data_IF_764076063621
#
_entry.id   IF_764076063621
#
_cell.length_a   1.000
_cell.length_b   1.000
_cell.length_c   1.000
_cell.angle_alpha   90.00
_cell.angle_beta   90.00
_cell.angle_gamma   90.00
#
_symmetry.space_group_name_H-M   'P 1'
#
loop_
_entity.id
_entity.type
_entity.pdbx_description
1 polymer ?
#
# COMPACT_ATOMS: atom_id res chain seq x y z
N UNK A 1 -1.52 11.62 -50.28
CA UNK A 1 -1.72 12.59 -49.62
C UNK A 1 -2.40 11.56 -48.20
N UNK A 2 -3.78 10.77 -49.04
CA UNK A 2 -3.91 10.40 -47.36
C UNK A 2 -3.38 9.10 -46.95
N UNK A 3 -2.88 8.20 -48.18
CA UNK A 3 -2.05 7.33 -47.92
C UNK A 3 -0.85 7.37 -47.17
N UNK A 4 -0.03 8.10 -47.92
CA UNK A 4 1.29 8.63 -47.30
C UNK A 4 1.50 8.68 -45.95
N UNK A 5 0.37 9.59 -45.36
CA UNK A 5 0.48 10.65 -43.90
C UNK A 5 -0.12 8.79 -43.10
N UNK A 6 -0.98 8.00 -43.71
CA UNK A 6 -1.24 6.52 -43.14
C UNK A 6 0.31 6.06 -43.06
N UNK A 7 1.04 5.71 -44.09
CA UNK A 7 2.49 5.40 -44.25
C UNK A 7 2.99 5.58 -43.09
N UNK A 8 3.03 6.78 -43.15
CA UNK A 8 4.11 7.68 -41.50
C UNK A 8 3.80 7.03 -40.45
N UNK A 9 1.97 6.78 -40.03
CA UNK A 9 1.52 6.78 -38.58
C UNK A 9 2.21 4.97 -38.66
N UNK A 10 2.02 4.07 -39.59
CA UNK A 10 2.07 2.86 -39.49
C UNK A 10 3.63 2.26 -39.33
N UNK A 11 4.47 3.46 -40.17
CA UNK A 11 6.29 3.37 -39.73
C UNK A 11 6.29 4.00 -37.99
N UNK A 12 5.77 4.68 -37.61
CA UNK A 12 6.09 5.10 -36.51
C UNK A 12 5.29 3.73 -35.48
N UNK A 13 4.15 3.31 -35.59
CA UNK A 13 3.63 2.35 -34.95
C UNK A 13 4.89 0.99 -35.21
N UNK A 14 5.52 0.68 -36.04
CA UNK A 14 6.72 -0.16 -36.60
C UNK A 14 8.11 0.09 -34.96
N UNK A 15 8.02 1.55 -34.84
CA UNK A 15 9.57 1.80 -34.38
C UNK A 15 8.74 1.63 -32.74
N UNK A 16 7.61 1.67 -32.49
CA UNK A 16 7.33 1.27 -31.43
C UNK A 16 7.48 0.18 -30.90
N UNK A 17 7.11 -1.04 -31.51
CA UNK A 17 7.06 -2.01 -31.75
C UNK A 17 8.47 -2.90 -31.25
N UNK A 18 9.14 -2.14 -32.58
CA UNK A 18 10.46 -2.68 -32.59
C UNK A 18 11.73 -2.15 -30.94
N UNK A 19 11.36 -0.94 -31.11
CA UNK A 19 11.86 -0.39 -29.46
C UNK A 19 11.28 -1.49 -27.80
N UNK A 20 9.85 -1.45 -27.74
CA UNK A 20 9.36 -1.82 -26.50
C UNK A 20 9.06 -3.90 -26.61
N UNK A 21 9.09 -4.29 -27.90
CA UNK A 21 8.95 -5.91 -28.14
C UNK A 21 7.79 -6.04 -27.96
N UNK A 22 8.57 -7.21 -26.64
CA UNK A 22 7.06 -8.37 -25.67
C UNK A 22 6.54 -7.04 -24.92
N UNK A 23 7.35 -5.97 -25.10
CA UNK A 23 6.14 -4.92 -23.74
C UNK A 23 5.23 -3.98 -24.29
N UNK A 24 5.05 -4.52 -25.98
CA UNK A 24 4.13 -3.68 -26.66
C UNK A 24 2.97 -4.88 -27.01
N UNK A 25 2.13 -4.31 -27.22
CA UNK A 25 0.61 -5.20 -27.56
C UNK A 25 -0.11 -4.67 -28.27
N UNK A 26 0.41 -4.55 -29.82
CA UNK A 26 -0.40 -3.86 -31.00
C UNK A 26 -1.89 -4.58 -30.56
N UNK A 27 -3.30 -3.43 -30.52
CA UNK A 27 -4.35 -4.15 -31.00
C UNK A 27 -4.93 -3.59 -32.22
N UNK A 28 -3.84 -2.52 -32.88
CA UNK A 28 -4.65 -2.93 -34.20
C UNK A 28 -3.62 -1.40 -34.65
N UNK A 29 -3.28 -1.17 -35.82
CA UNK A 29 -1.94 -0.72 -36.65
C UNK A 29 -2.56 0.92 -37.07
N UNK A 30 -4.22 0.87 -37.61
CA UNK A 30 -4.54 1.83 -37.79
C UNK A 30 -6.08 2.15 -37.92
N UNK A 31 -6.51 3.53 -36.77
CA UNK A 31 -6.10 4.11 -36.12
C UNK A 31 -4.95 3.48 -35.23
N UNK A 32 -3.66 3.92 -35.09
CA UNK A 32 -2.65 3.35 -33.43
C UNK A 32 -3.94 2.84 -32.54
N UNK A 33 -3.69 1.58 -31.86
CA UNK A 33 -4.15 1.37 -30.55
C UNK A 33 -3.26 0.46 -29.93
N UNK A 34 -2.81 0.53 -29.19
CA UNK A 34 -1.75 -0.56 -28.23
C UNK A 34 -1.55 -0.23 -26.32
N UNK A 35 -1.00 -1.31 -26.15
CA UNK A 35 -0.81 -1.23 -24.60
C UNK A 35 0.58 -1.77 -24.56
N UNK A 36 1.71 -0.85 -23.77
CA UNK A 36 2.71 -0.86 -23.53
C UNK A 36 2.95 -0.93 -21.61
N UNK A 37 3.90 -2.06 -21.85
CA UNK A 37 4.00 -2.34 -20.29
C UNK A 37 4.99 -1.49 -19.61
N UNK A 38 5.10 -0.50 -18.93
CA UNK A 38 5.92 0.57 -19.09
C UNK A 38 7.06 0.11 -17.32
N UNK A 39 8.52 -0.08 -17.63
CA UNK A 39 9.04 -0.43 -16.46
C UNK A 39 9.84 0.98 -16.15
N UNK A 40 10.51 1.11 -15.11
CA UNK A 40 11.18 2.46 -14.51
C UNK A 40 12.72 1.58 -14.92
N UNK A 41 13.52 2.48 -15.45
CA UNK A 41 14.46 2.59 -15.65
C UNK A 41 15.71 1.93 -14.82
N UNK A 42 15.83 0.51 -14.30
CA UNK A 42 16.50 -0.10 -12.92
C UNK A 42 17.38 -0.92 -13.82
N UNK A 43 18.02 -0.93 -14.95
CA UNK A 43 19.31 -1.74 -15.47
C UNK A 43 18.63 -3.29 -15.62
N UNK A 44 17.29 -3.37 -15.52
CA UNK A 44 16.69 -5.03 -15.30
C UNK A 44 16.80 -5.60 -13.62
N UNK A 45 17.14 -4.68 -13.07
CA UNK A 45 17.55 -4.98 -11.47
C UNK A 45 15.60 -5.12 -11.25
N UNK A 46 15.30 -6.23 -10.74
CA UNK A 46 13.75 -6.74 -10.40
C UNK A 46 13.32 -6.39 -8.84
N UNK A 47 14.81 -6.39 -8.50
CA UNK A 47 14.40 -5.95 -7.37
C UNK A 47 14.04 -4.66 -6.83
N UNK A 48 14.58 -3.65 -7.87
CA UNK A 48 14.52 -1.92 -7.34
C UNK A 48 13.69 -1.60 -8.30
N UNK A 49 12.59 -2.35 -9.49
CA UNK A 49 11.58 -2.44 -9.90
C UNK A 49 10.50 -1.75 -8.52
N UNK A 50 10.09 -0.63 -8.14
CA UNK A 50 9.12 -0.45 -7.08
C UNK A 50 7.50 0.51 -7.62
N UNK A 51 8.02 0.37 -8.77
CA UNK A 51 6.76 0.76 -9.99
C UNK A 51 6.16 0.10 -11.22
N UNK A 52 5.53 0.11 -11.62
CA UNK A 52 5.11 -1.05 -13.18
C UNK A 52 3.36 0.04 -13.65
N UNK A 53 3.25 0.29 -14.57
CA UNK A 53 1.90 0.50 -15.27
C UNK A 53 1.63 0.28 -16.62
N UNK A 54 0.62 -0.08 -16.45
CA UNK A 54 0.28 -0.71 -18.47
C UNK A 54 -0.23 0.99 -19.24
N UNK A 55 0.38 1.03 -19.85
CA UNK A 55 -0.11 2.61 -20.97
C UNK A 55 -1.13 2.10 -21.71
N UNK A 56 -2.41 2.50 -21.98
CA UNK A 56 -2.80 2.34 -23.32
C UNK A 56 -2.59 3.56 -23.84
N UNK A 57 -2.34 3.48 -25.48
CA UNK A 57 -2.50 4.55 -26.35
C UNK A 57 -3.43 4.62 -27.36
N UNK A 58 -4.71 5.62 -27.48
CA UNK A 58 -5.40 5.55 -28.78
C UNK A 58 -5.84 6.41 -29.31
N UNK A 59 -4.96 6.35 -31.04
CA UNK A 59 -4.79 7.57 -31.81
C UNK A 59 -6.23 7.92 -32.36
N UNK A 60 -6.96 8.51 -32.36
CA UNK A 60 -8.33 8.68 -33.91
C UNK A 60 -7.38 8.88 -35.16
N UNK A 61 -8.24 9.09 -36.20
CA UNK A 61 -8.18 8.61 -37.76
C UNK A 61 -7.18 10.34 -38.09
N UNK A 62 -7.00 11.19 -37.04
CA UNK A 62 -6.73 13.12 -37.36
C UNK A 62 -5.79 12.46 -36.28
N UNK A 63 -4.86 12.05 -36.06
CA UNK A 63 -3.11 11.63 -35.21
C UNK A 63 -2.61 12.03 -36.68
N UNK A 64 -1.39 12.48 -36.58
CA UNK A 64 -1.00 13.30 -34.99
C UNK A 64 -1.60 14.71 -35.04
N UNK A 65 -2.41 15.00 -36.33
CA UNK A 65 -2.97 16.38 -35.86
C UNK A 65 -3.90 16.59 -34.65
N UNK A 66 -4.67 15.82 -33.82
CA UNK A 66 -5.24 15.43 -32.86
C UNK A 66 -4.29 14.76 -32.21
N UNK A 67 -3.97 14.91 -31.08
CA UNK A 67 -3.03 14.00 -30.15
C UNK A 67 -3.94 12.53 -29.37
N UNK A 68 -3.17 11.40 -29.34
CA UNK A 68 -3.70 10.12 -29.04
C UNK A 68 -4.58 10.60 -27.81
N UNK A 69 -5.55 9.85 -26.70
CA UNK A 69 -6.08 9.16 -25.57
C UNK A 69 -5.24 8.66 -25.33
N UNK A 70 -4.92 8.53 -23.99
CA UNK A 70 -3.77 7.86 -22.75
C UNK A 70 -4.60 7.67 -21.64
N UNK A 71 -4.26 6.37 -21.03
CA UNK A 71 -4.93 6.08 -20.18
C UNK A 71 -3.71 4.69 -19.57
N UNK A 72 -4.02 4.78 -18.06
CA UNK A 72 -3.62 3.91 -17.68
C UNK A 72 -4.37 2.52 -17.16
N UNK A 73 -4.33 1.36 -17.59
CA UNK A 73 -4.86 0.24 -17.45
C UNK A 73 -4.68 -0.68 -16.08
N UNK A 74 -3.63 -0.68 -15.64
CA UNK A 74 -2.82 -1.52 -14.51
C UNK A 74 -1.68 -0.31 -13.88
N UNK A 75 -1.75 -0.57 -12.50
CA UNK A 75 -0.89 -0.04 -12.40
C UNK A 75 -0.45 -0.77 -11.16
N UNK A 76 1.13 -1.01 -10.65
CA UNK A 76 1.84 -1.98 -9.60
C UNK A 76 2.65 -0.40 -8.96
N UNK A 77 2.90 -0.45 -7.23
CA UNK A 77 3.21 0.48 -6.84
C UNK A 77 3.23 1.79 -6.82
N UNK A 78 2.03 2.28 -7.38
CA UNK A 78 1.67 3.89 -7.70
C UNK A 78 0.48 3.86 -7.10
N UNK A 79 0.35 5.01 -5.87
CA UNK A 79 -0.80 5.69 -5.41
C UNK A 79 -1.99 6.47 -6.69
N UNK A 80 -2.60 6.61 -6.44
CA UNK A 80 -3.87 7.50 -6.88
C UNK A 80 -3.21 8.99 -7.44
N UNK A 81 -2.68 9.38 -6.37
CA UNK A 81 -1.97 10.65 -6.56
C UNK A 81 -1.05 10.76 -7.82
N UNK A 82 -0.14 9.78 -7.34
CA UNK A 82 0.89 9.81 -8.39
C UNK A 82 0.31 9.08 -10.09
N UNK A 83 -0.37 8.02 -9.97
CA UNK A 83 -0.81 7.47 -11.47
C UNK A 83 -1.84 9.11 -11.89
N UNK A 84 -2.45 9.41 -11.40
CA UNK A 84 -3.10 11.02 -11.59
C UNK A 84 -1.76 11.79 -12.14
N UNK A 85 -0.65 11.97 -11.59
CA UNK A 85 0.26 13.06 -12.14
C UNK A 85 1.27 12.27 -13.22
N UNK A 86 1.12 10.91 -13.35
CA UNK A 86 1.58 9.98 -14.50
C UNK A 86 1.13 10.56 -15.63
N UNK A 87 -0.61 10.10 -15.94
CA UNK A 87 -1.18 10.74 -16.56
C UNK A 87 -1.36 11.97 -17.26
N UNK A 88 -1.59 12.74 -16.25
CA UNK A 88 -1.36 14.21 -16.40
C UNK A 88 -0.33 14.91 -17.32
N UNK A 89 0.74 14.01 -16.80
CA UNK A 89 2.21 14.57 -18.01
C UNK A 89 2.23 13.97 -19.35
N UNK A 90 1.83 12.60 -19.85
CA UNK A 90 1.92 12.59 -20.33
C UNK A 90 0.82 12.88 -21.50
N UNK A 91 -0.25 13.37 -20.64
CA UNK A 91 -1.35 13.99 -21.55
C UNK A 91 -1.15 15.35 -21.93
N UNK A 92 0.03 16.23 -20.85
CA UNK A 92 0.56 17.21 -21.57
C UNK A 92 1.86 17.44 -22.82
N UNK A 93 2.47 16.31 -22.18
CA UNK A 93 3.19 16.03 -23.41
C UNK A 93 2.57 15.66 -24.84
N UNK A 94 1.48 14.85 -24.55
CA UNK A 94 1.18 14.91 -26.58
C UNK A 94 0.61 16.12 -26.73
N UNK A 95 -0.07 16.94 -25.87
CA UNK A 95 -0.63 18.34 -26.60
C UNK A 95 0.58 19.08 -26.93
N UNK A 96 1.86 19.07 -26.23
CA UNK A 96 2.64 19.63 -26.59
C UNK A 96 3.93 19.14 -27.99
N UNK A 97 3.42 17.71 -28.28
CA UNK A 97 4.28 17.50 -29.22
C UNK A 97 3.27 17.30 -30.46
N UNK A 98 2.06 18.10 -30.86
CA UNK A 98 1.10 18.32 -31.75
C UNK A 98 1.25 19.54 -32.42
N UNK A 99 1.31 19.42 -33.79
CA UNK A 99 0.66 18.03 -34.40
C UNK A 99 1.99 16.98 -35.21
N UNK A 100 2.85 16.65 -34.28
CA UNK A 100 3.93 15.91 -35.05
C UNK A 100 3.67 14.64 -34.39
N UNK A 101 4.21 13.39 -34.99
CA UNK A 101 4.31 11.96 -34.97
C UNK A 101 5.24 11.92 -33.35
N UNK A 102 4.63 11.14 -32.32
CA UNK A 102 4.59 11.15 -30.93
C UNK A 102 4.31 10.19 -30.14
N UNK A 103 4.24 8.96 -30.77
CA UNK A 103 4.06 7.37 -30.08
C UNK A 103 5.22 6.88 -29.01
N UNK A 104 6.08 7.24 -30.03
CA UNK A 104 7.54 6.72 -29.43
C UNK A 104 7.91 7.62 -28.18
N UNK A 105 7.91 9.12 -28.61
CA UNK A 105 8.15 10.17 -27.45
C UNK A 105 7.59 9.80 -26.74
N UNK A 106 6.44 9.89 -26.64
CA UNK A 106 5.59 9.61 -25.38
C UNK A 106 5.66 8.48 -24.55
N UNK A 107 5.88 7.24 -24.75
CA UNK A 107 6.80 6.65 -24.24
C UNK A 107 7.35 6.15 -23.60
N UNK A 108 9.03 6.95 -23.99
CA UNK A 108 9.98 7.80 -23.82
C UNK A 108 9.66 8.53 -22.35
N UNK A 109 8.85 9.05 -22.54
CA UNK A 109 8.27 10.57 -21.57
C UNK A 109 7.66 9.71 -20.35
N UNK A 110 6.99 8.46 -20.58
CA UNK A 110 6.25 7.83 -19.26
C UNK A 110 6.75 7.39 -18.57
N UNK A 111 8.08 6.65 -19.20
CA UNK A 111 9.20 5.78 -18.43
C UNK A 111 10.65 6.64 -18.00
N UNK A 112 10.66 7.38 -18.29
CA UNK A 112 11.33 8.40 -17.75
C UNK A 112 10.51 9.29 -16.23
N UNK A 113 9.06 9.70 -16.64
CA UNK A 113 8.43 10.17 -15.81
C UNK A 113 8.15 8.91 -14.22
N UNK A 114 7.81 7.64 -15.22
CA UNK A 114 7.93 6.32 -14.15
C UNK A 114 9.35 6.27 -13.28
N UNK A 115 10.48 6.26 -14.02
CA UNK A 115 11.71 5.38 -13.38
C UNK A 115 11.93 7.01 -12.41
N UNK A 116 11.25 8.38 -12.13
CA UNK A 116 11.74 9.52 -11.37
C UNK A 116 10.75 9.22 -10.28
N UNK A 117 9.42 8.51 -10.29
CA UNK A 117 8.48 8.28 -9.08
C UNK A 117 8.96 6.48 -8.61
N UNK A 118 9.72 6.13 -9.07
CA UNK A 118 10.20 5.04 -8.44
C UNK A 118 10.99 4.62 -7.47
N UNK A 119 10.06 4.58 -6.40
CA UNK A 119 10.30 4.52 -5.10
C UNK A 119 9.11 4.09 -4.47
N UNK A 120 9.21 3.17 -2.79
CA UNK A 120 8.30 2.77 -2.67
C UNK A 120 7.77 4.07 -1.87
N UNK A 121 5.79 4.09 -1.53
CA UNK A 121 5.06 4.78 -1.20
C UNK A 121 4.71 4.34 0.18
N UNK A 122 3.51 5.08 0.68
CA UNK A 122 3.24 5.17 2.10
C UNK A 122 4.24 4.53 3.22
N UNK A 123 3.56 3.85 4.27
CA UNK A 123 3.70 3.37 5.61
C UNK A 123 4.43 1.98 5.44
N UNK A 124 5.47 1.67 6.09
CA UNK A 124 5.52 -0.24 6.32
C UNK A 124 4.73 -0.79 7.24
N UNK A 125 3.96 -1.66 6.34
CA UNK A 125 2.87 -2.44 6.69
C UNK A 125 3.45 -3.47 8.03
N UNK A 126 4.66 -3.21 8.50
CA UNK A 126 5.20 -4.04 9.83
C UNK A 126 5.60 -2.89 11.08
N UNK A 127 5.56 -1.67 11.12
CA UNK A 127 6.13 -0.74 11.88
C UNK A 127 5.55 0.56 11.85
N UNK A 128 4.54 0.77 10.44
CA UNK A 128 3.58 2.09 10.48
C UNK A 128 4.14 3.33 10.48
N UNK A 129 5.85 3.42 9.69
CA UNK A 129 6.34 4.55 9.80
C UNK A 129 6.58 4.62 8.10
N UNK A 130 6.72 6.03 7.70
CA UNK A 130 6.93 6.17 6.39
C UNK A 130 7.78 5.32 5.51
N UNK A 131 7.65 4.47 4.71
CA UNK A 131 8.83 3.43 3.90
C UNK A 131 9.80 4.97 3.42
N UNK A 132 9.80 5.92 3.03
CA UNK A 132 10.32 6.78 2.64
C UNK A 132 10.30 8.42 3.67
N UNK A 133 11.53 8.47 4.58
CA UNK A 133 11.13 9.44 4.77
C UNK A 133 11.56 11.09 4.60
N UNK A 134 10.37 11.97 5.07
CA UNK A 134 10.15 13.69 4.18
C UNK A 134 12.31 14.11 4.56
N UNK A 135 12.57 13.65 5.40
CA UNK A 135 13.83 14.31 5.80
C UNK A 135 14.90 13.83 5.63
N UNK A 136 15.57 12.72 5.37
CA UNK A 136 16.32 12.12 4.62
C UNK A 136 17.13 11.97 3.60
N UNK A 137 18.05 12.81 3.09
CA UNK A 137 19.36 12.84 1.62
C UNK A 137 20.16 12.11 1.99
N UNK A 138 19.94 10.88 2.92
CA UNK A 138 21.24 10.13 3.35
C UNK A 138 20.75 8.54 2.80
N UNK A 139 21.67 8.14 1.76
CA UNK A 139 21.94 6.94 1.48
C UNK A 139 21.70 5.41 1.76
N UNK A 140 21.05 5.45 2.89
CA UNK A 140 20.55 3.67 3.39
C UNK A 140 19.21 3.43 4.26
N UNK A 141 18.15 3.42 3.68
CA UNK A 141 17.07 2.96 4.51
C UNK A 141 16.74 2.13 3.40
N UNK A 142 17.20 1.10 3.39
CA UNK A 142 17.39 -0.62 2.42
C UNK A 142 15.57 -0.75 2.41
N UNK A 143 14.67 -0.49 1.52
CA UNK A 143 13.65 -0.77 1.77
C UNK A 143 13.86 -1.90 0.88
N UNK A 144 13.09 -3.40 1.08
CA UNK A 144 13.11 -4.17 0.47
C UNK A 144 11.02 -4.54 -0.03
N UNK A 145 11.36 -4.80 -1.62
CA UNK A 145 9.93 -5.29 -2.38
C UNK A 145 9.92 -6.54 -2.08
N UNK A 146 8.74 -7.35 -2.14
CA UNK A 146 8.60 -8.91 -2.58
C UNK A 146 8.26 -8.32 -3.98
N UNK A 147 8.89 -9.46 -4.89
CA UNK A 147 8.90 -9.35 -6.30
C UNK A 147 7.31 -10.08 -6.78
N UNK A 148 6.46 -11.05 -5.71
CA UNK A 148 5.65 -11.95 -5.90
C UNK A 148 4.40 -11.06 -6.04
N UNK A 149 4.56 -9.41 -5.11
CA UNK A 149 3.26 -8.91 -4.88
C UNK A 149 3.59 -7.03 -4.91
N UNK A 150 4.75 -6.55 -4.75
CA UNK A 150 5.03 -5.29 -4.99
C UNK A 150 5.13 -4.43 -3.28
N UNK A 151 4.88 -5.78 -2.64
CA UNK A 151 4.71 -5.05 -1.42
C UNK A 151 5.88 -4.74 -1.00
N UNK A 152 6.27 -3.46 0.06
CA UNK A 152 7.37 -3.25 0.30
C UNK A 152 7.63 -3.02 1.98
N UNK A 153 8.60 -2.99 2.72
CA UNK A 153 8.99 -3.32 3.95
C UNK A 153 10.10 -2.31 3.78
N UNK A 154 10.73 -2.04 5.55
CA UNK A 154 11.96 -1.81 5.87
C UNK A 154 12.74 -3.04 5.90
N UNK A 155 13.97 -2.80 5.45
CA UNK A 155 15.02 -3.95 4.99
C UNK A 155 14.74 -4.61 6.85
N UNK A 156 14.78 -4.20 7.68
CA UNK A 156 15.02 -4.17 9.12
C UNK A 156 13.37 -5.21 9.43
N UNK A 157 12.27 -4.09 9.74
CA UNK A 157 11.04 -5.11 9.42
C UNK A 157 10.70 -6.23 9.09
N UNK A 158 11.40 -6.54 7.68
CA UNK A 158 11.48 -7.83 6.92
C UNK A 158 12.07 -8.87 7.62
N UNK A 159 13.03 -8.16 8.19
CA UNK A 159 14.05 -9.43 8.69
C UNK A 159 14.12 -9.85 9.78
N UNK A 160 13.15 -9.08 10.62
CA UNK A 160 12.91 -9.29 12.21
C UNK A 160 11.69 -10.16 11.98
N UNK A 161 10.99 -9.71 11.21
CA UNK A 161 9.61 -10.75 11.10
C UNK A 161 10.21 -12.05 10.42
N UNK A 162 11.42 -12.42 9.13
CA UNK A 162 11.39 -13.53 8.84
C UNK A 162 12.49 -14.37 9.91
N UNK A 163 13.11 -13.96 10.72
CA UNK A 163 14.07 -14.54 11.68
C UNK A 163 12.73 -14.85 12.88
N UNK A 164 11.56 -14.52 13.17
CA UNK A 164 10.93 -14.81 14.10
C UNK A 164 9.69 -15.80 13.04
N UNK A 165 10.20 -15.71 12.26
CA UNK A 165 8.96 -17.40 11.36
C UNK A 165 9.39 -18.33 11.12
N UNK A 166 11.25 -18.39 11.10
CA UNK A 166 11.78 -19.37 11.46
C UNK A 166 11.70 -20.21 12.62
N UNK A 167 12.18 -19.27 14.08
CA UNK A 167 12.53 -19.66 15.39
C UNK A 167 10.83 -20.44 15.81
N UNK A 168 9.86 -20.10 15.30
CA UNK A 168 8.49 -20.43 15.69
C UNK A 168 7.99 -21.98 14.85
N UNK A 169 8.83 -22.08 13.30
CA UNK A 169 9.12 -23.45 12.98
C UNK A 169 10.06 -24.42 13.96
N UNK A 170 11.33 -23.95 14.63
CA UNK A 170 11.46 -24.65 15.42
C UNK A 170 11.23 -25.25 17.05
N UNK A 171 10.26 -23.89 17.17
CA UNK A 171 9.61 -24.15 18.60
C UNK A 171 8.53 -25.59 17.88
N UNK A 172 7.60 -25.36 16.65
CA UNK A 172 6.44 -26.48 16.68
C UNK A 172 7.45 -27.56 16.51
N UNK A 173 8.52 -27.93 15.54
CA UNK A 173 9.12 -29.15 15.48
C UNK A 173 9.82 -29.89 16.74
N UNK A 174 10.17 -29.03 17.83
CA UNK A 174 10.03 -29.87 19.25
C UNK A 174 9.44 -30.21 19.87
N UNK A 175 7.96 -29.82 19.47
CA UNK A 175 6.63 -29.89 20.17
C UNK A 175 6.09 -31.41 19.91
N UNK A 176 6.17 -31.95 18.49
CA UNK A 176 5.46 -32.98 17.83
C UNK A 176 6.48 -34.16 17.97
N UNK A 177 7.38 -34.38 19.00
CA UNK A 177 7.58 -35.70 18.96
C UNK A 177 6.77 -36.63 19.34
N UNK A 178 5.71 -37.25 18.59
CA UNK A 178 5.08 -38.19 19.19
C UNK A 178 5.14 -39.41 17.38
N UNK A 179 6.01 -40.67 17.60
CA UNK A 179 6.49 -41.42 16.95
C UNK A 179 4.59 -42.29 16.47
N UNK A 180 4.19 -41.71 15.47
CA UNK A 180 3.23 -42.34 14.71
C UNK A 180 3.26 -42.30 13.32
N UNK A 181 3.27 -43.19 12.78
CA UNK A 181 2.89 -44.16 11.33
C UNK A 181 3.45 -42.67 10.19
N UNK A 182 4.53 -42.88 9.58
CA UNK A 182 5.05 -42.34 8.25
C UNK A 182 4.05 -43.00 6.84
N UNK A 183 3.52 -42.73 6.29
CA UNK A 183 3.10 -42.71 4.63
C UNK A 183 2.76 -42.07 3.93
N UNK A 184 4.41 -41.89 3.25
CA UNK A 184 3.73 -41.54 1.78
C UNK A 184 3.43 -40.03 1.59
N UNK A 185 3.86 -38.77 1.77
CA UNK A 185 4.08 -37.46 0.25
C UNK A 185 5.24 -36.88 0.52
N UNK A 186 6.35 -37.68 0.82
CA UNK A 186 7.70 -36.73 0.44
C UNK A 186 7.78 -35.93 -0.38
N UNK A 187 7.44 -35.35 -1.68
CA UNK A 187 7.22 -34.62 -2.97
C UNK A 187 6.19 -32.98 -2.09
N UNK A 188 5.68 -33.44 -1.28
CA UNK A 188 4.53 -31.78 -1.05
C UNK A 188 5.59 -31.56 0.25
N UNK A 189 6.39 -31.93 1.17
CA UNK A 189 6.92 -30.97 1.96
C UNK A 189 8.00 -29.81 2.02
N UNK A 190 8.42 -29.92 0.95
CA UNK A 190 9.33 -29.15 0.61
C UNK A 190 8.87 -27.35 -0.05
N UNK A 191 7.53 -27.73 -0.92
CA UNK A 191 6.78 -26.02 -0.84
C UNK A 191 5.73 -25.47 0.20
N UNK A 192 5.78 -25.91 1.27
CA UNK A 192 5.39 -25.21 2.95
C UNK A 192 6.38 -24.43 3.44
N UNK A 193 7.69 -24.64 2.98
CA UNK A 193 8.31 -24.35 3.57
C UNK A 193 8.33 -22.47 3.12
N UNK A 194 8.01 -22.64 2.23
CA UNK A 194 8.17 -21.28 1.64
C UNK A 194 7.32 -19.54 2.70
N UNK A 195 7.93 -18.66 3.36
CA UNK A 195 7.48 -17.55 3.60
C UNK A 195 6.22 -17.07 2.83
N UNK A 196 5.05 -16.13 3.38
CA UNK A 196 3.87 -15.79 2.69
C UNK A 196 3.79 -14.44 3.35
N UNK A 197 3.68 -13.46 1.95
CA UNK A 197 3.66 -11.80 2.29
C UNK A 197 2.76 -11.42 3.60
N UNK A 198 3.34 -10.49 4.55
CA UNK A 198 2.62 -10.02 5.80
C UNK A 198 1.39 -9.61 4.96
N UNK A 199 1.34 -8.76 4.23
CA UNK A 199 0.04 -8.23 3.53
C UNK A 199 -0.89 -9.13 2.77
N UNK A 200 -0.59 -9.58 1.64
CA UNK A 200 -1.42 -10.16 1.04
C UNK A 200 -0.98 -11.48 0.82
N UNK A 201 -0.73 -12.27 1.81
CA UNK A 201 -0.45 -13.60 2.02
C UNK A 201 -0.15 -14.58 1.23
N UNK A 202 0.47 -13.86 -0.49
CA UNK A 202 1.07 -14.59 -1.33
C UNK A 202 2.40 -15.48 -1.35
N UNK A 203 2.14 -16.66 -1.61
CA UNK A 203 3.70 -17.02 -1.59
C UNK A 203 4.95 -16.12 -2.38
N UNK A 204 6.36 -16.15 -1.66
CA UNK A 204 7.42 -15.54 -1.86
C UNK A 204 7.85 -16.69 -3.22
N UNK A 205 8.11 -16.09 -4.16
CA UNK A 205 9.01 -16.26 -5.38
C UNK A 205 10.32 -16.73 -4.66
N UNK A 206 11.00 -17.37 -5.37
CA UNK A 206 12.61 -17.63 -5.25
C UNK A 206 13.44 -16.32 -5.06
N UNK A 207 13.15 -15.55 -6.26
CA UNK A 207 14.04 -14.47 -5.93
C UNK A 207 13.37 -13.58 -4.70
N UNK A 208 12.46 -13.89 -4.05
CA UNK A 208 11.97 -12.84 -3.16
C UNK A 208 12.64 -13.42 -2.11
N UNK A 209 13.07 -15.01 -1.60
CA UNK A 209 13.75 -15.92 -0.56
C UNK A 209 15.42 -15.07 -0.98
N UNK A 210 15.71 -15.56 -2.09
CA UNK A 210 17.32 -14.83 -1.98
C UNK A 210 17.56 -13.34 -2.13
N UNK A 211 16.43 -12.40 -2.12
CA UNK A 211 16.07 -10.94 -1.72
C UNK A 211 16.33 -10.97 -0.24
N UNK A 212 15.72 -11.76 0.73
CA UNK A 212 15.20 -11.77 1.85
C UNK A 212 17.02 -12.15 2.33
N UNK A 213 17.07 -13.27 1.94
CA UNK A 213 18.68 -13.66 2.89
C UNK A 213 19.84 -13.07 2.44
N UNK A 214 19.68 -12.36 1.52
CA UNK A 214 21.15 -11.28 1.29
C UNK A 214 20.84 -10.39 2.29
N UNK A 215 19.59 -9.33 2.37
CA UNK A 215 19.13 -8.70 3.31
C UNK A 215 19.54 -9.04 5.09
N UNK A 216 19.25 -10.20 5.30
CA UNK A 216 19.79 -10.78 6.66
C UNK A 216 20.89 -11.32 6.96
N UNK A 217 22.07 -12.00 5.74
CA UNK A 217 23.26 -12.09 5.59
C UNK A 217 23.95 -10.56 5.96
N UNK A 218 23.62 -9.75 4.93
CA UNK A 218 24.31 -8.21 5.04
C UNK A 218 23.82 -7.76 6.87
N UNK A 219 22.80 -7.51 7.60
CA UNK A 219 22.42 -7.73 8.53
C UNK A 219 22.80 -8.27 9.66
N UNK A 220 23.09 -9.41 9.57
CA UNK A 220 23.60 -9.74 10.76
C UNK A 220 25.77 -9.65 10.80
N UNK A 221 26.12 -9.41 9.79
CA UNK A 221 27.28 -8.80 9.29
C UNK A 221 27.47 -7.17 10.24
N UNK A 222 26.22 -6.67 9.94
CA UNK A 222 26.17 -5.30 10.56
C UNK A 222 26.08 -5.06 12.34
N UNK A 223 25.18 -6.28 12.65
CA UNK A 223 24.59 -5.84 13.85
C UNK A 223 26.02 -6.91 15.31
N UNK A 224 26.84 -7.44 14.43
CA UNK A 224 27.52 -8.17 15.57
C UNK A 224 28.74 -6.36 16.52
N UNK A 225 28.29 -5.06 16.51
CA UNK A 225 28.49 -4.34 16.89
C UNK A 225 27.80 -3.11 17.95
N UNK A 226 26.44 -3.02 18.08
CA UNK A 226 25.88 -2.04 19.07
C UNK A 226 24.16 -2.27 19.53
N UNK A 227 23.44 -3.38 18.98
CA UNK A 227 22.07 -3.28 19.16
C UNK A 227 21.27 -4.33 20.14
N UNK A 228 22.05 -4.92 20.99
CA UNK A 228 21.03 -6.09 21.56
C UNK A 228 20.52 -5.14 23.30
N UNK A 229 21.16 -4.29 23.33
CA UNK A 229 20.86 -3.22 24.90
C UNK A 229 19.62 -2.93 24.80
N UNK A 230 19.35 -1.95 23.66
CA UNK A 230 18.51 -1.17 23.49
C UNK A 230 17.27 -1.33 23.53
N UNK A 231 16.88 -2.13 22.87
CA UNK A 231 15.63 -2.99 23.15
C UNK A 231 14.58 -3.28 24.14
N UNK A 232 15.92 -4.20 24.72
CA UNK A 232 15.21 -4.96 26.18
C UNK A 232 15.28 -4.30 26.90
N UNK A 233 15.59 -3.31 27.23
CA UNK A 233 15.31 -2.21 28.14
C UNK A 233 13.79 -1.03 28.37
N UNK A 234 13.16 -1.31 27.00
CA UNK A 234 11.86 -0.64 26.39
C UNK A 234 11.01 -1.69 26.65
N UNK A 235 11.11 -3.13 26.16
CA UNK A 235 10.45 -4.33 26.94
C UNK A 235 10.24 -4.89 28.22
N UNK A 236 11.32 -4.17 29.28
CA UNK A 236 11.13 -4.33 30.85
C UNK A 236 11.05 -3.16 31.23
N UNK A 237 10.40 -2.18 30.84
CA UNK A 237 9.97 -1.06 31.64
C UNK A 237 8.41 -1.48 32.24
N UNK A 238 8.63 -1.04 33.38
CA UNK A 238 7.26 -1.06 34.08
C UNK A 238 5.87 -0.48 33.67
N UNK A 239 5.93 0.06 32.55
CA UNK A 239 4.94 0.74 32.21
C UNK A 239 4.06 -0.93 31.29
N UNK A 240 5.51 -0.85 30.16
CA UNK A 240 5.14 -2.00 29.18
C UNK A 240 5.10 -3.10 29.79
N UNK A 241 5.73 -3.82 31.20
CA UNK A 241 5.05 -4.75 31.64
C UNK A 241 3.50 -4.67 32.76
N UNK A 242 3.15 -3.12 33.04
CA UNK A 242 1.88 -2.97 33.33
C UNK A 242 0.83 -3.53 32.45
N UNK A 243 1.19 -2.43 30.84
CA UNK A 243 0.26 -3.02 29.75
C UNK A 243 0.14 -4.48 29.73
N UNK A 244 1.51 -5.67 29.57
CA UNK A 244 1.07 -6.51 29.28
C UNK A 244 0.42 -7.41 30.38
N UNK A 245 0.19 -6.97 31.79
CA UNK A 245 -0.03 -7.68 32.72
C UNK A 245 -2.11 -7.18 32.41
N UNK A 246 -2.18 -5.74 32.23
CA UNK A 246 -3.82 -5.11 31.79
C UNK A 246 -4.06 -6.16 30.77
N UNK A 247 -3.17 -6.68 29.63
CA UNK A 247 -3.97 -7.46 28.79
C UNK A 247 -4.54 -9.18 29.00
N UNK A 248 -3.16 -9.12 29.63
CA UNK A 248 -3.29 -10.91 30.22
C UNK A 248 -4.55 -11.18 31.10
N UNK A 249 -4.53 -9.63 32.12
CA UNK A 249 -6.33 -9.81 32.96
C UNK A 249 -7.35 -9.90 32.00
N UNK A 250 -7.51 -9.44 31.00
CA UNK A 250 -8.74 -9.14 30.25
C UNK A 250 -8.81 -10.54 29.79
N UNK A 251 -7.78 -11.17 28.53
CA UNK A 251 -7.89 -12.03 27.92
C UNK A 251 -8.21 -13.19 28.96
N UNK A 252 -7.98 -13.61 30.22
CA UNK A 252 -8.22 -14.57 31.03
C UNK A 252 -9.73 -14.30 31.66
N UNK A 253 -10.12 -12.93 32.11
CA UNK A 253 -11.86 -12.45 32.14
C UNK A 253 -12.03 -13.19 30.65
N UNK A 254 -12.09 -12.66 29.77
CA UNK A 254 -12.57 -13.06 28.33
C UNK A 254 -12.54 -14.88 28.16
N UNK A 255 -11.97 -15.36 28.65
CA UNK A 255 -11.50 -16.83 28.44
C UNK A 255 -12.79 -17.42 29.85
N UNK A 256 -12.49 -16.58 31.27
CA UNK A 256 -13.33 -17.33 32.01
C UNK A 256 -15.21 -17.05 31.65
N UNK A 257 -15.44 -16.08 30.73
CA UNK A 257 -16.96 -15.69 30.41
C UNK A 257 -17.50 -16.14 29.30
N UNK A 258 -16.21 -17.33 28.79
CA UNK A 258 -17.28 -18.30 27.30
C UNK A 258 -16.80 -17.28 26.47
N UNK A 259 -16.37 -16.30 26.56
CA UNK A 259 -15.72 -15.13 25.01
C UNK A 259 -15.71 -15.60 23.79
N UNK A 260 -15.59 -14.60 22.93
CA UNK A 260 -15.43 -14.69 21.50
C UNK A 260 -14.27 -15.72 20.91
N UNK A 261 -12.75 -15.65 22.10
CA UNK A 261 -11.65 -16.36 21.98
C UNK A 261 -11.58 -17.21 22.75
N UNK A 262 -12.22 -19.00 21.90
CA UNK A 262 -11.98 -20.00 22.36
C UNK A 262 -10.98 -20.53 21.79
N UNK A 263 -9.96 -21.63 22.70
CA UNK A 263 -8.85 -22.23 22.18
C UNK A 263 -9.45 -22.58 20.93
N UNK A 264 -8.62 -23.08 19.80
CA UNK A 264 -8.68 -24.19 18.66
C UNK A 264 -9.40 -25.79 19.31
N UNK A 265 -11.01 -25.49 18.73
CA UNK A 265 -11.48 -27.04 18.91
C UNK A 265 -11.13 -27.29 17.36
N UNK A 266 -10.28 -28.30 17.26
CA UNK A 266 -11.00 -29.56 15.78
C UNK A 266 -12.40 -29.76 15.64
N UNK A 267 -13.24 -28.64 15.45
CA UNK A 267 -14.67 -28.88 14.86
C UNK A 267 -14.61 -29.16 13.44
N UNK A 268 -14.42 -30.64 13.10
CA UNK A 268 -15.01 -31.43 11.77
C UNK A 268 -16.04 -31.34 11.41
N UNK A 269 -15.91 -29.77 10.52
CA UNK A 269 -17.51 -29.49 9.89
C UNK A 269 -17.40 -29.98 8.92
N UNK A 270 -18.73 -31.55 9.02
CA UNK A 270 -19.25 -32.00 7.63
C UNK A 270 -20.01 -31.69 7.09
N UNK A 271 -20.03 -31.12 5.77
CA UNK A 271 -21.28 -30.88 5.11
C UNK A 271 -23.01 -31.17 5.50
N UNK A 272 -23.74 -30.24 5.77
CA UNK A 272 -25.32 -30.13 6.24
C UNK A 272 -25.18 -29.85 7.96
N UNK A 273 -23.44 -29.67 8.82
CA UNK A 273 -24.17 -29.00 10.35
C UNK A 273 -24.00 -27.34 10.55
N UNK A 274 -24.97 -27.39 10.84
CA UNK A 274 -25.41 -25.97 11.61
C UNK A 274 -25.36 -25.69 12.43
N UNK A 275 -24.26 -24.58 13.10
CA UNK A 275 -24.05 -24.07 14.47
C UNK A 275 -25.28 -24.08 15.03
N UNK A 276 -25.48 -24.25 16.23
CA UNK A 276 -26.44 -24.63 17.13
C UNK A 276 -26.59 -22.84 17.61
N UNK A 277 -27.73 -21.87 17.51
CA UNK A 277 -28.29 -20.81 17.81
C UNK A 277 -28.12 -20.80 19.29
N UNK A 278 -27.36 -19.74 19.90
CA UNK A 278 -27.60 -19.50 21.51
C UNK A 278 -28.73 -18.97 22.10
N UNK A 279 -29.42 -19.85 22.78
CA UNK A 279 -30.73 -19.80 23.64
C UNK A 279 -29.89 -18.59 24.62
N UNK A 280 -31.82 -17.62 24.74
CA UNK A 280 -31.51 -17.02 25.33
C UNK A 280 -32.24 -17.02 26.66
N UNK A 281 -31.14 -16.71 27.75
CA UNK A 281 -31.42 -16.55 29.28
C UNK A 281 -32.49 -16.03 29.69
N UNK A 282 -33.04 -16.46 29.88
CA UNK A 282 -34.38 -16.18 30.53
C UNK A 282 -33.88 -14.99 31.71
N UNK A 283 -34.87 -13.45 31.67
CA UNK A 283 -34.93 -12.57 32.81
C UNK A 283 -35.70 -13.21 33.83
N UNK A 284 -35.49 -13.43 35.05
CA UNK A 284 -36.50 -13.34 36.67
C UNK A 284 -35.57 -12.71 37.79
N UNK A 285 -35.81 -11.72 37.74
CA UNK A 285 -36.43 -11.77 39.70
C UNK A 285 -36.66 -10.04 39.88
N UNK A 286 -38.06 -10.15 39.61
CA UNK A 286 -38.81 -8.38 39.74
C UNK A 286 -39.00 -8.78 41.77
N UNK A 287 -38.26 -7.68 42.51
CA UNK A 287 -39.19 -7.66 43.88
C UNK A 287 -39.52 -6.08 43.94
N UNK A 288 -40.87 -6.26 44.33
CA UNK A 288 -41.65 -5.45 45.57
C UNK A 288 -41.85 -3.32 45.16
N UNK A 289 -43.36 -3.63 44.44
CA UNK A 289 -43.68 -2.26 44.84
C UNK A 289 -43.78 -2.31 46.60
N UNK A 290 -44.62 -0.70 46.62
CA UNK A 290 -45.23 -0.67 47.91
C UNK A 290 -46.08 0.85 47.80
N UNK A 291 -47.72 0.41 47.65
CA UNK A 291 -48.68 1.67 47.54
C UNK A 291 -48.14 2.95 48.46
N UNK A 292 -48.65 4.09 47.67
CA UNK A 292 -49.75 4.40 48.19
C UNK A 292 -50.29 6.02 47.26
N UNK A 293 -51.21 6.32 47.09
CA UNK A 293 -52.18 7.54 46.83
C UNK A 293 -51.71 8.55 45.80
N UNK A 294 -52.64 9.52 45.58
CA UNK A 294 -53.81 9.55 45.10
C UNK A 294 -54.41 10.12 43.68
N UNK A 295 -55.49 10.43 43.26
CA UNK A 295 -56.25 11.45 42.58
C UNK A 295 -55.73 12.74 42.13
N UNK A 296 -56.10 12.90 40.85
CA UNK A 296 -57.64 13.66 40.27
C UNK A 296 -57.44 14.23 38.58
N UNK A 297 -58.37 13.31 37.86
CA UNK A 297 -59.06 13.85 36.39
C UNK A 297 -59.67 14.59 36.66
N UNK A 298 -60.69 16.14 35.97
CA UNK A 298 -60.73 15.39 34.11
C UNK A 298 -60.69 16.94 33.40
N UNK A 299 -60.89 16.28 32.27
CA UNK A 299 -61.91 17.34 31.01
C UNK A 299 -61.42 17.80 30.55
N UNK A 300 -60.99 17.63 29.07
CA UNK A 300 -62.21 17.05 27.81
C UNK A 300 -62.05 18.37 26.79
N UNK A 301 -62.60 18.57 25.70
CA UNK A 301 -63.57 18.48 24.76
C UNK A 301 -62.88 18.60 23.50
N UNK A 302 -62.58 17.26 22.21
CA UNK A 302 -63.79 16.98 21.20
C UNK A 302 -64.18 17.88 20.14
N UNK A 303 -63.80 18.10 18.88
CA UNK A 303 -63.82 17.02 17.67
C UNK A 303 -62.86 17.67 16.24
N UNK A 304 -63.21 17.25 15.43
CA UNK A 304 -62.86 16.00 14.59
C UNK A 304 -62.62 15.78 13.43
N UNK A 305 -62.11 14.43 13.24
CA UNK A 305 -62.20 13.65 11.80
C UNK A 305 -60.94 14.54 10.24
N UNK A 306 -60.19 13.26 10.12
CA UNK A 306 -60.22 13.07 8.78
C UNK A 306 -59.32 12.92 7.86
N UNK A 307 -59.14 11.60 8.26
CA UNK A 307 -58.39 10.35 7.26
C UNK A 307 -56.57 10.63 6.91
N UNK A 308 -56.87 9.51 6.83
CA UNK A 308 -55.36 8.90 5.33
C UNK A 308 -54.04 8.13 6.43
N UNK A 309 -54.32 7.00 6.21
CA UNK A 309 -53.31 6.18 5.60
C UNK A 309 -51.95 6.76 6.27
N UNK A 310 -50.92 5.26 6.60
CA UNK A 310 -49.55 4.72 6.72
C UNK A 310 -48.48 5.35 6.12
N UNK A 311 -47.16 5.87 6.46
CA UNK A 311 -45.93 5.79 5.95
C UNK A 311 -45.44 4.61 5.66
N UNK A 312 -44.34 4.62 4.50
CA UNK A 312 -42.87 4.39 4.50
C UNK A 312 -41.90 5.19 3.71
N UNK A 313 -41.57 6.29 4.75
CA UNK A 313 -40.13 6.86 3.72
C UNK A 313 -38.83 6.06 4.63
N UNK A 314 -38.27 5.15 4.07
CA UNK A 314 -36.74 4.74 4.66
C UNK A 314 -35.06 6.09 4.37
N UNK A 315 -34.47 6.00 5.41
CA UNK A 315 -33.68 6.82 4.99
C UNK A 315 -31.98 5.92 5.01
N UNK A 316 -31.84 6.57 4.00
CA UNK A 316 -29.75 6.13 3.76
C UNK A 316 -29.37 6.71 4.47
N UNK A 317 -28.29 5.96 5.32
CA UNK A 317 -27.01 6.18 6.25
C UNK A 317 -25.66 5.60 5.99
N UNK A 318 -25.06 6.90 5.37
CA UNK A 318 -23.81 6.82 5.08
C UNK A 318 -23.01 6.11 6.85
N UNK A 319 -22.16 5.33 6.57
CA UNK A 319 -21.04 5.11 7.38
C UNK A 319 -19.67 5.85 7.11
N UNK A 320 -19.71 6.93 8.27
CA UNK A 320 -18.42 7.87 8.39
C UNK A 320 -17.04 6.89 9.25
N UNK A 321 -16.10 6.88 8.30
CA UNK A 321 -14.72 6.62 8.54
C UNK A 321 -14.61 7.64 9.91
N UNK A 322 -14.11 7.57 11.09
CA UNK A 322 -13.81 8.16 12.20
C UNK A 322 -12.21 7.84 12.30
N UNK A 323 -12.13 9.24 11.94
CA UNK A 323 -9.88 9.32 11.83
C UNK A 323 -10.13 9.89 13.31
N UNK A 324 -8.86 9.13 14.23
CA UNK A 324 -8.74 9.77 15.49
C UNK A 324 -7.94 11.02 15.35
N UNK A 325 -8.47 12.07 15.85
CA UNK A 325 -7.09 13.04 16.17
C UNK A 325 -5.82 13.45 17.21
N UNK A 326 -5.03 13.04 16.88
CA UNK A 326 -4.24 13.01 18.43
C UNK A 326 -3.88 14.31 18.58
N UNK A 327 -4.41 15.12 19.51
CA UNK A 327 -4.13 16.24 19.99
C UNK A 327 -2.34 16.68 20.63
N UNK A 328 -1.75 17.21 19.80
CA UNK A 328 -0.62 18.11 20.21
C UNK A 328 -0.69 19.37 21.03
N UNK A 329 -0.38 19.34 22.48
CA UNK A 329 -0.32 20.64 22.80
C UNK A 329 0.72 21.74 22.75
N UNK A 330 0.18 22.39 21.91
CA UNK A 330 0.90 23.87 21.66
C UNK A 330 1.54 24.62 23.62
N UNK A 331 3.07 24.74 23.67
CA UNK A 331 3.23 25.45 24.84
C UNK A 331 3.34 27.02 24.22
N UNK A 332 2.52 27.91 24.75
CA UNK A 332 2.83 29.37 23.70
C UNK A 332 4.12 29.92 25.17
N UNK A 333 5.09 30.65 24.33
CA UNK A 333 5.23 31.80 24.92
C UNK A 333 5.52 32.89 23.85
N UNK A 334 5.30 33.86 24.42
CA UNK A 334 4.89 35.82 23.43
C UNK A 334 6.14 36.61 23.91
N UNK A 335 6.02 36.88 22.42
CA UNK A 335 6.87 38.72 22.25
C UNK A 335 8.22 38.80 22.53
N UNK A 336 9.09 39.52 22.26
CA UNK A 336 9.37 40.58 21.33
C UNK A 336 9.99 40.50 20.00
N UNK A 337 9.95 41.77 19.31
CA UNK A 337 10.32 42.57 18.26
C UNK A 337 11.18 43.37 17.89
N UNK A 338 11.76 43.10 16.36
CA UNK A 338 12.10 44.17 15.77
C UNK A 338 12.63 44.04 14.27
N UNK A 339 11.68 44.38 13.32
CA UNK A 339 12.47 45.60 12.22
C UNK A 339 13.32 44.81 11.27
N UNK A 340 13.28 45.26 10.02
CA UNK A 340 14.57 46.00 9.29
C UNK A 340 14.62 44.76 7.70
N UNK A 341 13.85 44.78 6.77
CA UNK A 341 14.13 44.95 5.32
C UNK A 341 15.91 44.59 4.72
N UNK A 342 15.33 43.81 3.75
CA UNK A 342 16.43 43.64 2.64
C UNK A 342 17.19 45.05 2.18
N UNK A 343 17.97 45.07 1.40
CA UNK A 343 18.38 45.62 0.03
C UNK A 343 19.09 44.37 -0.98
N UNK A 344 18.88 44.43 -2.24
CA UNK A 344 19.51 43.87 -2.97
C UNK A 344 20.15 44.51 -3.98
N UNK A 345 21.60 44.05 -4.41
CA UNK A 345 22.47 44.69 -5.76
C UNK A 345 23.42 44.41 -5.98
N UNK A 346 24.41 44.41 -6.80
CA UNK A 346 23.99 44.08 -8.29
C UNK A 346 25.14 43.38 -8.80
N UNK A 347 24.73 42.49 -10.02
CA UNK A 347 26.18 42.18 -10.97
C UNK A 347 26.65 42.85 -11.65
N UNK A 348 28.01 42.26 -12.18
CA UNK A 348 28.82 42.51 -13.20
C UNK A 348 29.89 41.62 -13.52
N UNK A 349 29.58 41.66 -14.72
CA UNK A 349 29.75 40.38 -15.93
C UNK A 349 31.12 41.02 -16.92
N UNK A 350 32.03 40.33 -17.20
CA UNK A 350 33.04 40.91 -18.29
C UNK A 350 33.39 38.93 -18.91
N UNK A 351 33.59 38.87 -20.06
CA UNK A 351 33.66 37.58 -20.58
C UNK A 351 34.95 37.84 -21.25
N UNK A 352 36.12 37.42 -21.96
CA UNK A 352 36.66 37.43 -23.25
C UNK A 352 37.48 36.18 -23.37
N UNK A 353 38.36 34.90 -24.33
CA UNK A 353 37.57 34.42 -25.07
C UNK A 353 38.60 33.68 -25.77
N UNK A 354 38.38 32.46 -26.98
CA UNK A 354 39.50 31.45 -27.27
C UNK A 354 39.87 31.93 -28.38
N UNK A 355 41.12 31.55 -28.54
CA UNK A 355 41.99 30.42 -28.74
C UNK A 355 43.49 30.94 -29.89
N UNK A 356 44.33 29.99 -30.55
CA UNK A 356 44.86 28.99 -30.33
C UNK A 356 46.46 28.32 -30.43
N UNK A 357 46.60 27.76 -30.58
CA UNK A 357 48.51 27.02 -30.94
C UNK A 357 49.59 26.82 -30.22
N UNK A 358 50.08 26.01 -30.15
CA UNK A 358 51.60 25.34 -31.14
C UNK A 358 52.70 25.00 -29.17
N UNK A 359 52.80 23.76 -29.46
CA UNK A 359 54.55 23.52 -29.60
C UNK A 359 54.72 23.67 -27.93
N UNK A 360 55.14 22.09 -27.55
CA UNK A 360 56.34 21.09 -27.89
C UNK A 360 55.64 19.80 -27.69
#
# INVERSE_FOLDING_TARGET
MGNEEEDEVVAEVEAVEAVYATDCVLLRSFPPHFHISLKPRTADVSSQQFVEAVLEIRASPQYPKEPPSVDLVDCKGLDEQRQKHLLNHIQSKACELSPCLMLVSLCEEAVEKLSAMNHPDGDCPLCLFPLVPEDLQSETLPFMKLMSCFHCFHSECIIRWWQWLQSSKVDSANTDSTPALRNQDNHKKMEDSVGNCPVCRKPFLAKDLDHVLALVGSYSSQMSLDSDEVNDELLQSEDEIIRRQKFEAILNLQKENSGLIEPKKDIVILPGMYLPQPVAVPSSMLTKESDEQQEKDPSAVVSGNGGGTSNATGPSSSRQRNSGARRQKARSDKHSSSTVRNPRKPVQQWVRRDDPSNKK
#
